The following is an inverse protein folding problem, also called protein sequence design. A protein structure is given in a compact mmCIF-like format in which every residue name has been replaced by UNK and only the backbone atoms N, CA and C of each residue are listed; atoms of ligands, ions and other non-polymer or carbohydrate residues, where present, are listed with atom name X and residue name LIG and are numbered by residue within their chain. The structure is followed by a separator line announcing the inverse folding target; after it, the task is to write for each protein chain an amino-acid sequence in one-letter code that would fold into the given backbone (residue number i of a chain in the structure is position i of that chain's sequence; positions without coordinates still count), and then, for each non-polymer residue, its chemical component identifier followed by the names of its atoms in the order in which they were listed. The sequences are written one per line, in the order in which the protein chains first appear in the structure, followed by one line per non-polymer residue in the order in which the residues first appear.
data_IF_709256977217
#
_entry.id   IF_709256977217
#
_cell.length_a   1.000
_cell.length_b   1.000
_cell.length_c   1.000
_cell.angle_alpha   90.00
_cell.angle_beta   90.00
_cell.angle_gamma   90.00
#
_symmetry.space_group_name_H-M   'P 1'
#
loop_
_entity.id
_entity.type
_entity.pdbx_description
1 polymer ?
#
# COMPACT_ATOMS: atom_id res chain seq x y z
N UNK A 1 -4.47 13.74 6.47
CA UNK A 1 -5.44 13.45 7.52
C UNK A 1 -6.37 14.69 8.14
N UNK A 2 -7.56 14.65 8.76
CA UNK A 2 -8.11 15.45 9.70
C UNK A 2 -8.00 15.68 10.85
N UNK A 3 -7.97 16.73 11.37
CA UNK A 3 -7.34 16.66 12.76
C UNK A 3 -8.97 17.49 13.49
N UNK A 4 -9.87 17.09 14.60
CA UNK A 4 -10.85 17.60 14.92
C UNK A 4 -9.87 17.81 15.98
N UNK A 5 -9.95 18.95 16.79
CA UNK A 5 -9.66 19.13 18.35
C UNK A 5 -11.09 19.76 19.01
N UNK A 6 -11.10 19.24 20.10
CA UNK A 6 -11.69 19.11 21.14
C UNK A 6 -11.87 20.47 22.01
N UNK A 7 -12.92 21.24 22.55
CA UNK A 7 -13.05 22.49 23.19
C UNK A 7 -12.32 22.56 24.29
N UNK A 8 -12.54 21.48 25.22
CA UNK A 8 -11.33 21.64 26.54
C UNK A 8 -9.86 21.92 26.07
N UNK A 9 -8.97 21.80 24.55
CA UNK A 9 -7.71 21.71 24.19
C UNK A 9 -7.62 23.01 24.26
N UNK A 10 -9.07 24.10 23.29
CA UNK A 10 -8.56 25.53 23.27
C UNK A 10 -9.07 26.39 24.53
N UNK A 11 -9.57 25.88 25.65
CA UNK A 11 -10.00 26.42 27.03
C UNK A 11 -8.60 26.53 27.93
N UNK A 12 -7.78 25.94 27.94
CA UNK A 12 -6.29 26.13 28.37
C UNK A 12 -5.21 26.70 27.97
N UNK A 13 -5.09 27.53 27.83
CA UNK A 13 -3.51 28.59 27.53
C UNK A 13 -2.78 28.12 27.43
N UNK A 14 -2.40 26.93 28.67
CA UNK A 14 -1.23 26.49 28.65
C UNK A 14 -0.85 25.75 27.33
N UNK A 15 -1.61 25.21 26.43
CA UNK A 15 -1.51 24.19 25.28
C UNK A 15 -1.61 25.17 23.75
N UNK A 16 -1.62 26.24 24.40
CA UNK A 16 -1.25 27.33 23.10
C UNK A 16 0.08 27.73 22.25
N UNK A 17 1.24 26.90 22.68
CA UNK A 17 2.57 26.25 22.43
C UNK A 17 2.17 25.44 21.28
N UNK A 18 1.64 24.46 21.75
CA UNK A 18 1.66 22.98 21.36
C UNK A 18 0.32 22.93 20.38
N UNK A 19 -0.11 24.32 20.41
CA UNK A 19 -1.23 24.07 19.02
C UNK A 19 -0.96 25.09 18.40
N UNK A 20 0.28 25.94 18.17
CA UNK A 20 1.27 26.75 17.39
C UNK A 20 2.02 25.32 16.51
N UNK A 21 2.40 24.66 17.39
CA UNK A 21 3.37 23.49 16.24
C UNK A 21 1.82 23.04 15.71
N UNK A 22 1.19 22.27 15.92
CA UNK A 22 0.08 21.84 15.30
C UNK A 22 -0.35 22.46 13.68
N UNK A 23 0.10 23.85 14.54
CA UNK A 23 -0.57 25.17 12.93
C UNK A 23 0.68 24.59 11.68
N UNK A 24 1.82 24.55 11.94
CA UNK A 24 2.74 24.08 11.32
C UNK A 24 2.13 23.12 10.10
N UNK A 25 1.50 22.23 10.44
CA UNK A 25 0.86 20.74 9.81
C UNK A 25 -0.03 21.67 8.70
N UNK A 26 -0.89 22.78 9.35
CA UNK A 26 -2.08 22.83 8.34
C UNK A 26 -1.55 24.09 7.19
N UNK A 27 -0.79 24.79 7.79
CA UNK A 27 0.16 26.00 6.63
C UNK A 27 0.58 25.24 5.69
N UNK A 28 1.39 23.61 5.70
CA UNK A 28 2.18 22.97 4.99
C UNK A 28 0.77 21.99 3.90
N UNK A 29 -0.20 22.11 4.27
CA UNK A 29 -0.69 21.47 3.72
C UNK A 29 -1.30 20.12 3.89
N UNK A 30 -0.76 19.56 5.01
CA UNK A 30 -0.18 18.24 5.64
C UNK A 30 -1.75 17.42 6.02
N UNK A 31 -2.00 18.18 6.83
CA UNK A 31 -3.40 17.86 7.22
C UNK A 31 -4.36 18.94 7.26
N UNK A 32 -5.62 19.08 7.39
CA UNK A 32 -6.64 19.93 7.55
C UNK A 32 -7.30 19.98 8.81
N UNK A 33 -7.18 20.67 9.71
CA UNK A 33 -8.20 21.08 11.15
C UNK A 33 -9.68 20.90 10.46
N UNK A 34 -10.78 20.45 11.68
CA UNK A 34 -11.87 20.58 11.53
C UNK A 34 -12.73 20.52 12.69
N UNK A 35 -13.87 21.64 13.19
CA UNK A 35 -14.44 21.69 13.86
C UNK A 35 -15.88 21.00 13.87
N UNK A 36 -16.40 20.16 14.69
CA UNK A 36 -17.28 19.24 14.35
C UNK A 36 -18.51 19.83 15.15
N UNK A 37 -18.32 19.98 16.16
CA UNK A 37 -19.42 20.71 17.14
C UNK A 37 -19.54 22.41 17.24
N UNK A 38 -20.88 22.64 17.76
CA UNK A 38 -20.55 24.17 17.78
C UNK A 38 -19.89 25.00 18.98
N UNK A 39 -20.08 24.00 20.03
CA UNK A 39 -19.14 23.77 21.11
C UNK A 39 -17.38 24.65 20.85
N UNK A 40 -17.06 23.61 19.67
CA UNK A 40 -15.52 23.21 19.27
C UNK A 40 -15.63 24.57 19.30
N UNK A 41 -16.04 25.12 18.06
CA UNK A 41 -16.21 26.54 17.58
C UNK A 41 -16.46 27.28 17.91
N UNK A 42 -17.17 27.81 19.00
CA UNK A 42 -17.40 28.62 20.02
C UNK A 42 -15.95 28.67 20.98
N UNK A 43 -15.27 27.65 21.32
CA UNK A 43 -14.18 27.50 22.24
C UNK A 43 -12.80 28.11 21.03
N UNK A 44 -12.43 27.57 19.79
CA UNK A 44 -12.07 28.37 19.30
C UNK A 44 -12.34 29.77 18.56
N UNK A 45 -13.15 30.23 18.94
CA UNK A 45 -13.47 31.46 18.64
C UNK A 45 -13.00 32.65 19.65
N UNK A 46 -13.55 32.09 20.42
CA UNK A 46 -13.17 32.72 22.01
C UNK A 46 -11.63 32.61 22.66
N UNK A 47 -10.93 31.47 21.99
CA UNK A 47 -9.32 31.05 22.74
C UNK A 47 -8.64 32.51 22.83
N UNK A 48 -7.51 32.08 23.61
CA UNK A 48 -6.34 33.13 23.46
C UNK A 48 -5.39 32.32 22.52
N UNK A 49 -5.84 31.36 21.97
CA UNK A 49 -4.78 31.04 20.93
C UNK A 49 -5.19 31.61 19.54
N UNK A 50 -6.52 31.75 18.91
CA UNK A 50 -6.92 32.43 17.77
C UNK A 50 -6.26 34.34 18.06
N UNK A 51 -6.75 34.22 19.01
CA UNK A 51 -5.86 36.06 18.94
C UNK A 51 -4.62 36.10 18.91
N UNK A 52 -3.70 35.25 18.60
CA UNK A 52 -2.79 35.65 18.41
C UNK A 52 -2.21 35.07 16.93
N UNK A 53 -3.21 34.05 16.33
CA UNK A 53 -3.00 33.88 14.91
C UNK A 53 -3.28 34.91 13.96
N UNK A 54 -2.45 35.18 12.85
CA UNK A 54 -2.00 35.81 12.05
C UNK A 54 -4.06 35.89 11.02
N UNK A 55 -4.37 36.57 9.92
CA UNK A 55 -5.23 36.37 9.11
C UNK A 55 -5.73 35.25 8.37
N UNK A 56 -3.79 35.22 7.70
CA UNK A 56 -3.35 34.15 7.07
C UNK A 56 -3.95 32.90 7.38
N UNK A 57 -3.49 32.52 8.70
CA UNK A 57 -3.66 31.48 9.85
C UNK A 57 -5.26 30.74 9.66
N UNK A 58 -5.86 32.61 10.03
CA UNK A 58 -7.38 31.41 10.54
C UNK A 58 -7.83 31.49 8.82
N UNK A 59 -7.60 32.03 7.75
CA UNK A 59 -8.07 31.68 6.69
C UNK A 59 -7.90 30.32 6.51
N UNK A 60 -6.79 29.93 6.38
CA UNK A 60 -5.83 28.65 6.54
C UNK A 60 -6.99 27.12 7.10
N UNK A 61 -7.22 27.71 8.00
CA UNK A 61 -8.08 27.17 9.04
C UNK A 61 -9.44 26.96 8.88
N UNK A 62 -10.29 28.11 8.08
CA UNK A 62 -11.19 28.15 7.44
C UNK A 62 -11.57 27.36 6.51
N UNK A 63 -10.90 27.05 5.61
CA UNK A 63 -10.56 26.45 4.40
C UNK A 63 -11.06 25.12 4.56
N UNK A 64 -10.49 24.15 5.66
CA UNK A 64 -10.52 22.74 6.33
C UNK A 64 -12.15 22.65 7.01
N UNK A 65 -12.78 23.72 7.43
CA UNK A 65 -14.74 23.30 7.60
C UNK A 65 -15.19 22.75 6.98
N UNK A 66 -15.28 21.64 6.72
CA UNK A 66 -16.73 20.93 6.54
C UNK A 66 -17.12 19.68 5.31
N UNK A 67 -15.22 18.86 5.78
CA UNK A 67 -16.05 17.82 4.57
C UNK A 67 -15.02 16.72 5.25
N UNK A 68 -15.49 15.78 5.65
CA UNK A 68 -14.85 14.41 6.45
C UNK A 68 -14.78 13.74 5.25
N UNK A 69 -13.52 13.82 4.52
CA UNK A 69 -13.35 12.68 3.30
C UNK A 69 -11.78 12.11 3.50
N UNK A 70 -11.28 11.76 4.79
CA UNK A 70 -10.15 11.44 5.28
C UNK A 70 -10.52 10.71 6.49
N UNK A 71 -9.21 10.17 6.86
CA UNK A 71 -9.22 9.62 8.50
C UNK A 71 -9.12 10.75 9.10
N UNK A 72 -9.82 10.64 10.18
CA UNK A 72 -10.23 12.16 11.32
C UNK A 72 -9.22 11.42 12.57
N UNK A 73 -8.52 12.13 12.76
CA UNK A 73 -7.68 12.28 14.40
C UNK A 73 -8.13 13.36 15.40
N UNK A 74 -8.77 12.53 16.48
CA UNK A 74 -9.23 13.23 17.70
C UNK A 74 -8.33 13.94 18.23
N UNK A 75 -8.29 15.10 18.75
CA UNK A 75 -7.59 15.96 19.75
C UNK A 75 -8.06 16.15 21.24
N UNK A 76 -8.16 15.78 22.15
CA UNK A 76 -8.32 16.00 23.22
C UNK A 76 -7.43 16.40 24.49
N UNK A 77 -7.94 16.95 25.33
CA UNK A 77 -6.87 16.94 26.94
C UNK A 77 -6.16 15.52 27.55
N UNK A 78 -7.36 14.36 27.48
CA UNK A 78 -6.96 13.46 27.53
C UNK A 78 -6.64 12.52 26.54
N UNK A 79 -5.71 11.75 26.61
CA UNK A 79 -5.94 10.13 25.50
C UNK A 79 -6.75 9.08 26.24
N UNK A 80 -6.50 8.65 24.79
CA UNK A 80 -7.45 7.10 25.13
C UNK A 80 -6.87 6.32 23.83
N UNK A 81 -7.91 5.11 23.69
CA UNK A 81 -7.33 4.48 22.55
C UNK A 81 -7.49 5.08 20.94
N UNK A 82 -8.61 5.84 21.10
CA UNK A 82 -9.53 6.63 20.10
C UNK A 82 -9.10 8.07 19.84
N UNK A 83 -8.73 8.46 20.64
CA UNK A 83 -8.00 10.30 21.25
C UNK A 83 -6.61 10.45 21.20
N UNK A 84 -6.14 11.56 20.47
CA UNK A 84 -4.52 11.59 20.94
C UNK A 84 -4.79 13.20 22.22
N UNK A 85 -3.40 13.23 22.99
CA UNK A 85 -3.39 14.30 23.81
C UNK A 85 -2.74 15.19 22.53
N UNK A 86 -2.39 16.43 22.87
CA UNK A 86 -1.77 17.33 21.97
C UNK A 86 -0.76 17.11 21.70
N UNK A 87 0.12 16.68 22.56
CA UNK A 87 1.48 16.53 22.35
C UNK A 87 1.90 14.86 21.85
N UNK A 88 1.05 14.15 21.66
CA UNK A 88 0.98 12.97 21.17
C UNK A 88 0.23 12.93 19.55
N UNK A 89 -0.84 14.12 19.53
CA UNK A 89 -1.19 14.43 18.23
C UNK A 89 0.12 14.96 17.60
N UNK A 90 0.85 15.89 18.08
CA UNK A 90 2.11 16.50 17.18
C UNK A 90 2.90 15.40 17.04
N UNK A 91 3.62 14.60 17.52
CA UNK A 91 4.52 13.51 17.47
C UNK A 91 3.71 12.78 16.09
N UNK A 92 2.52 12.35 16.08
CA UNK A 92 1.70 11.04 15.22
C UNK A 92 1.59 11.87 14.03
N UNK A 93 0.83 13.12 13.45
CA UNK A 93 1.21 13.93 12.27
C UNK A 93 1.98 14.28 11.61
N UNK A 94 3.19 14.56 12.58
CA UNK A 94 4.45 14.89 12.27
C UNK A 94 4.89 13.98 11.47
N UNK A 95 4.96 12.23 11.82
CA UNK A 95 5.12 11.30 10.94
C UNK A 95 4.74 11.09 9.15
N UNK A 96 5.53 10.68 8.28
CA UNK A 96 5.06 9.98 7.53
C UNK A 96 3.92 9.01 7.27
N UNK A 97 3.68 8.84 6.15
CA UNK A 97 2.97 7.36 6.30
C UNK A 97 4.04 7.02 5.20
N UNK A 98 4.25 5.90 5.53
CA UNK A 98 5.34 4.54 5.12
C UNK A 98 4.41 3.32 4.31
N UNK A 99 4.54 3.61 3.27
CA UNK A 99 4.24 2.10 1.92
C UNK A 99 5.22 1.12 2.25
N UNK A 100 4.84 -0.04 3.00
CA UNK A 100 6.20 -1.32 3.64
C UNK A 100 5.90 -2.09 1.92
N UNK A 101 6.87 -2.41 1.62
CA UNK A 101 6.99 -3.09 0.21
C UNK A 101 8.19 -3.88 0.64
N UNK A 102 7.94 -5.76 -0.03
CA UNK A 102 9.16 -6.18 0.48
C UNK A 102 10.06 -6.40 0.05
N UNK A 103 11.22 -5.17 -0.70
CA UNK A 103 11.46 -4.77 -1.20
C UNK A 103 11.44 -3.49 -2.21
N UNK A 104 11.90 -2.48 -1.89
CA UNK A 104 11.58 -1.34 -2.20
C UNK A 104 12.14 -0.91 -3.82
N UNK A 105 13.33 -1.41 -4.22
CA UNK A 105 14.07 -1.38 -4.98
C UNK A 105 13.58 -1.77 -6.18
N UNK A 106 13.00 -3.12 -6.27
CA UNK A 106 11.93 -3.95 -7.10
C UNK A 106 10.42 -3.57 -7.30
N UNK A 107 9.88 -2.92 -6.15
CA UNK A 107 8.50 -2.99 -5.90
C UNK A 107 8.37 -1.83 -6.60
N UNK A 108 8.93 -0.42 -5.92
CA UNK A 108 8.53 0.94 -6.28
C UNK A 108 8.30 1.11 -8.10
N UNK A 109 8.53 0.68 -9.16
CA UNK A 109 8.39 1.26 -10.19
C UNK A 109 6.80 0.30 -10.68
N UNK A 110 6.42 -0.78 -9.87
CA UNK A 110 5.24 -1.04 -10.53
C UNK A 110 4.01 0.02 -9.57
N UNK A 111 4.97 -0.04 -8.09
CA UNK A 111 3.42 1.12 -7.44
C UNK A 111 3.52 2.46 -7.83
N UNK A 112 4.49 3.22 -8.30
CA UNK A 112 4.41 4.58 -8.70
C UNK A 112 3.72 4.06 -10.09
N UNK A 113 3.51 3.50 -10.85
CA UNK A 113 2.45 3.09 -12.51
C UNK A 113 1.17 2.96 -11.40
N UNK A 114 0.96 2.65 -10.80
CA UNK A 114 -0.55 2.18 -10.11
C UNK A 114 -0.74 3.80 -9.81
N UNK A 115 0.04 4.71 -8.95
CA UNK A 115 -0.15 6.03 -8.61
C UNK A 115 -0.49 6.90 -9.75
N UNK A 116 0.51 7.23 -10.50
CA UNK A 116 0.12 7.62 -11.87
C UNK A 116 -0.87 7.48 -12.77
N UNK A 117 -1.47 6.48 -12.61
CA UNK A 117 -2.19 6.14 -13.81
C UNK A 117 -3.65 6.00 -13.22
N UNK A 118 -4.18 5.85 -11.96
CA UNK A 118 -5.22 5.41 -10.68
C UNK A 118 -5.37 7.14 -10.21
N UNK A 119 -3.83 7.20 -9.35
CA UNK A 119 -4.35 8.87 -8.69
C UNK A 119 -5.03 10.25 -9.64
N UNK A 120 -6.47 9.91 -10.05
CA UNK A 120 -6.35 11.49 -10.54
C UNK A 120 -6.04 12.47 -10.49
N UNK A 121 -6.08 12.86 -9.10
CA UNK A 121 -5.77 14.00 -8.86
C UNK A 121 -4.39 14.54 -8.44
N UNK A 122 -3.40 13.71 -8.63
CA UNK A 122 -1.98 13.38 -8.12
C UNK A 122 -1.29 14.09 -6.94
N UNK A 123 -2.15 13.49 -5.88
CA UNK A 123 -2.41 13.74 -4.40
C UNK A 123 -1.22 12.83 -3.69
N UNK A 124 -1.20 11.77 -4.37
CA UNK A 124 -0.23 11.06 -3.74
C UNK A 124 1.61 11.29 -4.41
N UNK A 125 1.23 11.52 -5.56
CA UNK A 125 2.70 12.23 -5.97
C UNK A 125 3.11 13.68 -5.48
N UNK A 126 2.12 14.53 -5.55
CA UNK A 126 2.75 15.28 -4.67
C UNK A 126 2.89 14.98 -2.98
N UNK A 127 2.12 14.07 -2.39
CA UNK A 127 2.72 13.42 -0.91
C UNK A 127 3.96 13.10 -1.07
N UNK A 128 4.02 12.21 -2.19
CA UNK A 128 5.59 11.65 -2.30
C UNK A 128 6.96 12.97 -2.48
N UNK A 129 6.19 13.65 -2.93
CA UNK A 129 7.32 14.91 -3.45
C UNK A 129 7.63 16.22 -2.01
N UNK A 130 6.93 16.04 -1.48
CA UNK A 130 6.79 17.11 -0.08
C UNK A 130 6.75 15.80 1.48
N UNK A 131 7.56 14.42 0.61
CA UNK A 131 8.09 13.83 1.96
C UNK A 131 6.83 13.72 3.31
N UNK A 132 5.47 13.46 2.82
CA UNK A 132 4.35 13.45 3.33
C UNK A 132 3.87 11.53 3.01
N UNK A 133 4.06 10.91 1.88
CA UNK A 133 4.04 9.95 1.38
C UNK A 133 5.67 8.90 1.74
N UNK A 134 6.02 8.30 2.04
CA UNK A 134 7.48 7.20 1.58
C UNK A 134 7.28 5.74 1.61
N UNK A 135 8.09 5.41 0.51
CA UNK A 135 8.47 4.02 0.53
C UNK A 135 9.23 3.45 1.60
N UNK A 136 8.78 2.20 2.28
CA UNK A 136 10.06 1.70 2.92
C UNK A 136 10.38 0.29 3.14
N UNK A 137 11.33 -0.34 2.97
CA UNK A 137 11.73 -1.47 2.59
C UNK A 137 11.52 -2.72 4.08
N UNK A 138 10.67 -3.66 3.32
CA UNK A 138 10.42 -4.46 4.20
C UNK A 138 11.45 -5.59 4.92
N UNK A 139 12.97 -5.59 4.22
CA UNK A 139 13.92 -6.61 4.57
C UNK A 139 13.16 -8.12 3.92
N UNK A 140 12.26 -8.24 2.61
CA UNK A 140 12.10 -9.52 1.94
C UNK A 140 10.79 -9.67 3.38
N UNK A 141 10.80 -10.98 3.31
CA UNK A 141 9.86 -11.71 4.30
C UNK A 141 9.80 -11.59 5.69
N UNK A 142 10.12 -10.11 6.26
CA UNK A 142 10.15 -10.24 7.71
C UNK A 142 10.02 -8.66 8.44
N UNK A 143 9.07 -8.10 7.72
CA UNK A 143 8.09 -6.48 7.93
C UNK A 143 7.90 -6.86 9.21
N UNK A 144 7.39 -7.66 9.41
CA UNK A 144 6.86 -7.87 10.85
C UNK A 144 8.27 -7.48 11.92
N UNK A 145 9.10 -8.24 11.60
CA UNK A 145 10.15 -7.42 12.72
C UNK A 145 10.20 -6.55 12.15
N UNK A 146 10.50 -5.60 11.45
CA UNK A 146 10.66 -4.27 11.58
C UNK A 146 9.42 -3.68 12.16
N UNK A 147 8.57 -4.01 11.90
CA UNK A 147 7.03 -3.31 12.49
C UNK A 147 7.19 -3.57 14.09
N UNK A 148 7.31 -4.67 14.68
CA UNK A 148 7.41 -5.31 15.91
C UNK A 148 9.04 -4.42 16.62
N UNK A 149 10.25 -4.18 16.25
CA UNK A 149 10.91 -3.49 16.54
C UNK A 149 10.77 -1.60 16.58
N UNK A 150 10.09 -1.08 15.66
CA UNK A 150 9.63 0.36 16.17
C UNK A 150 8.37 0.25 16.83
N UNK A 151 7.10 -0.56 17.03
CA UNK A 151 6.47 -0.52 18.07
C UNK A 151 6.93 -0.57 19.78
N UNK A 152 8.50 -1.47 20.20
CA UNK A 152 9.06 -1.32 20.94
C UNK A 152 9.83 -0.29 20.98
N UNK A 153 10.64 0.15 20.24
CA UNK A 153 11.80 0.96 20.31
C UNK A 153 10.71 2.36 20.95
N UNK A 154 9.56 2.58 20.21
CA UNK A 154 8.98 3.55 20.69
C UNK A 154 8.18 3.50 22.12
N UNK A 155 7.88 2.53 22.48
CA UNK A 155 7.60 2.20 24.14
C UNK A 155 8.71 2.71 25.14
N UNK A 156 10.06 2.39 24.41
CA UNK A 156 10.98 2.99 25.28
C UNK A 156 11.67 4.19 25.41
N UNK A 157 11.13 5.02 24.58
CA UNK A 157 11.70 5.89 23.75
C UNK A 157 11.09 7.56 24.07
N UNK A 158 9.82 7.08 23.88
CA UNK A 158 8.62 8.44 23.91
C UNK A 158 7.47 8.19 24.71
N UNK A 159 8.59 9.08 26.00
CA UNK A 159 7.88 9.40 27.10
C UNK A 159 6.25 9.43 26.79
N UNK A 160 6.31 10.26 26.05
CA UNK A 160 5.00 11.04 25.27
C UNK A 160 3.73 9.94 25.05
N UNK A 161 3.78 8.91 24.82
CA UNK A 161 2.83 7.72 24.00
C UNK A 161 2.12 7.22 25.66
N UNK A 162 0.81 7.32 25.63
CA UNK A 162 0.42 6.70 26.80
C UNK A 162 -0.59 5.73 26.39
N UNK A 163 -0.86 5.53 25.43
CA UNK A 163 -2.19 4.37 24.81
C UNK A 163 -0.98 3.37 23.96
N UNK A 164 -1.46 1.76 23.32
CA UNK A 164 -1.05 1.15 22.80
C UNK A 164 -0.45 1.46 21.61
N UNK A 165 0.82 1.26 21.20
CA UNK A 165 1.85 1.55 20.39
C UNK A 165 1.43 1.87 19.01
N UNK A 166 0.65 0.68 18.50
CA UNK A 166 0.13 0.43 16.96
C UNK A 166 -1.06 1.34 17.06
N UNK A 167 -0.91 2.09 17.94
CA UNK A 167 -2.74 3.32 17.21
C UNK A 167 -1.04 4.45 16.80
N UNK A 168 -0.12 4.68 17.41
CA UNK A 168 0.91 5.46 16.36
C UNK A 168 1.79 5.03 15.51
N UNK A 169 1.35 3.90 14.74
CA UNK A 169 2.14 3.61 13.61
C UNK A 169 1.23 4.50 12.21
N UNK A 170 2.11 4.75 11.74
CA UNK A 170 1.47 5.12 10.12
C UNK A 170 2.13 4.38 9.26
N UNK A 171 1.78 3.57 8.98
CA UNK A 171 1.86 2.16 7.96
C UNK A 171 0.93 1.91 6.94
N UNK A 172 1.21 1.41 5.93
CA UNK A 172 0.29 0.64 5.06
C UNK A 172 1.11 -0.14 4.50
N UNK A 173 0.99 -1.63 4.80
CA UNK A 173 1.91 -2.59 3.65
C UNK A 173 1.30 -3.14 2.73
N UNK A 174 1.77 -3.69 1.69
CA UNK A 174 1.50 -4.39 -0.06
C UNK A 174 2.07 -5.87 0.40
N UNK A 175 1.89 -6.58 0.18
CA UNK A 175 1.95 -7.46 0.34
C UNK A 175 2.18 -8.64 -1.34
N UNK A 176 2.90 -9.81 -1.57
CA UNK A 176 2.61 -11.08 -2.55
C UNK A 176 1.45 -11.74 -2.01
N UNK A 177 0.89 -12.25 -2.72
CA UNK A 177 -0.09 -13.31 -2.22
C UNK A 177 0.53 -14.65 -1.87
N UNK A 178 1.88 -14.67 -2.86
CA UNK A 178 2.39 -16.15 -3.50
C UNK A 178 1.39 -17.03 -3.41
N UNK A 179 0.21 -16.76 -4.05
CA UNK A 179 -1.05 -17.83 -4.21
C UNK A 179 -0.34 -18.38 -5.39
N UNK A 180 -0.23 -19.94 -5.51
CA UNK A 180 -0.29 -20.73 -6.91
C UNK A 180 -1.23 -21.14 -7.65
N UNK A 181 -2.27 -20.45 -7.45
CA UNK A 181 -3.69 -20.35 -7.64
C UNK A 181 -4.97 -20.08 -7.16
N UNK A 182 -6.36 -19.44 -7.93
CA UNK A 182 -7.13 -19.37 -7.65
C UNK A 182 -7.83 -20.17 -6.28
N UNK A 183 -8.23 -19.33 -5.25
CA UNK A 183 -9.06 -20.01 -3.80
C UNK A 183 -10.84 -19.20 -4.34
N UNK A 184 -11.86 -19.56 -3.23
CA UNK A 184 -12.80 -18.83 -2.84
C UNK A 184 -12.27 -17.85 -2.56
N UNK A 185 -12.50 -16.50 -2.35
CA UNK A 185 -12.22 -15.18 -2.57
C UNK A 185 -11.46 -14.55 -1.31
N UNK A 186 -12.13 -15.43 -0.28
CA UNK A 186 -12.15 -14.62 0.83
C UNK A 186 -10.95 -15.20 1.98
N UNK A 187 -10.28 -16.19 1.52
CA UNK A 187 -9.71 -16.55 2.72
C UNK A 187 -8.30 -16.37 2.51
N UNK A 188 -7.12 -15.71 2.86
CA UNK A 188 -5.47 -15.68 2.58
C UNK A 188 -5.21 -16.45 3.66
N UNK A 189 -3.61 -17.29 3.59
CA UNK A 189 -3.56 -17.86 4.09
C UNK A 189 -2.95 -17.00 5.69
N UNK A 190 -3.82 -17.48 6.71
CA UNK A 190 -4.00 -16.54 8.27
C UNK A 190 -2.45 -15.84 8.58
N UNK A 191 -1.46 -17.07 8.26
CA UNK A 191 -0.15 -16.64 8.89
C UNK A 191 0.59 -15.54 8.36
N UNK A 192 0.26 -14.94 6.93
CA UNK A 192 0.47 -13.63 6.09
C UNK A 192 -0.24 -12.36 6.67
N UNK A 193 -1.24 -12.67 6.96
CA UNK A 193 -2.15 -11.22 6.94
C UNK A 193 -2.43 -11.10 9.03
N UNK A 194 -1.74 -12.28 9.66
CA UNK A 194 -2.51 -12.27 11.29
C UNK A 194 -1.94 -11.05 11.81
N UNK A 195 -0.87 -11.08 11.84
CA UNK A 195 0.40 -10.25 12.92
C UNK A 195 -0.52 -8.83 12.55
N UNK A 196 -0.47 -8.36 11.15
CA UNK A 196 -1.09 -7.12 10.36
C UNK A 196 -2.35 -6.63 11.23
N UNK A 197 -3.47 -8.13 11.13
CA UNK A 197 -4.62 -7.88 11.61
C UNK A 197 -4.93 -7.63 13.16
N UNK A 198 -4.27 -8.59 13.83
CA UNK A 198 -4.05 -8.56 15.20
C UNK A 198 -3.44 -7.38 15.84
N UNK A 199 -2.41 -6.46 15.27
CA UNK A 199 -2.05 -4.81 14.97
C UNK A 199 -2.48 -4.03 14.41
N UNK A 200 -3.90 -4.23 13.90
CA UNK A 200 -4.90 -3.06 13.09
C UNK A 200 -3.31 -2.68 12.00
N UNK A 201 -3.05 -3.41 11.73
CA UNK A 201 -2.08 -2.65 10.38
C UNK A 201 -2.20 -2.56 9.02
N UNK A 202 -2.89 -1.22 8.11
CA UNK A 202 -3.46 -1.71 7.40
C UNK A 202 -2.66 -2.05 6.65
N UNK A 203 -3.58 -2.72 5.22
CA UNK A 203 -2.48 -3.68 4.54
C UNK A 203 -3.44 -4.06 3.02
N UNK A 204 -2.88 -4.45 2.01
CA UNK A 204 -3.63 -4.86 0.83
C UNK A 204 -2.73 -6.05 0.69
N UNK A 205 -3.28 -7.58 0.35
CA UNK A 205 -2.66 -8.26 -0.06
C UNK A 205 -2.89 -8.32 -1.88
N UNK A 206 -2.21 -8.58 -2.48
CA UNK A 206 -2.38 -8.76 -4.39
C UNK A 206 -2.72 -9.63 -4.25
N UNK A 207 -4.08 -9.42 -5.40
CA UNK A 207 -4.94 -10.64 -5.72
C UNK A 207 -4.24 -11.45 -6.75
N UNK A 208 -3.02 -11.48 -7.68
CA UNK A 208 -1.83 -12.58 -7.87
C UNK A 208 -1.25 -12.60 -7.33
N UNK A 209 -0.26 -13.68 -7.96
CA UNK A 209 0.94 -14.48 -7.17
C UNK A 209 1.70 -13.26 -6.57
N UNK A 210 2.55 -12.74 -7.59
CA UNK A 210 3.36 -11.12 -7.45
C UNK A 210 3.00 -10.30 -8.25
N UNK A 211 3.83 -9.21 -7.77
CA UNK A 211 4.09 -8.32 -8.69
C UNK A 211 4.24 -8.33 -10.08
N UNK A 212 4.65 -9.34 -10.76
CA UNK A 212 5.43 -9.71 -11.83
C UNK A 212 4.18 -9.87 -12.68
N UNK A 213 3.16 -10.90 -12.05
CA UNK A 213 1.88 -11.20 -12.99
C UNK A 213 1.25 -10.47 -13.32
N UNK A 214 1.30 -8.73 -12.64
CA UNK A 214 0.72 -7.95 -13.15
C UNK A 214 1.45 -7.32 -14.98
N UNK A 215 2.66 -7.51 -15.05
CA UNK A 215 2.61 -7.08 -16.10
C UNK A 215 2.59 -7.83 -17.33
N UNK A 216 1.82 -6.86 -18.25
CA UNK A 216 0.59 -7.03 -19.33
C UNK A 216 1.42 -7.68 -20.65
N UNK A 217 0.45 -8.37 -21.26
CA UNK A 217 0.81 -9.41 -22.45
C UNK A 217 2.07 -8.53 -23.22
N UNK A 218 1.90 -7.04 -23.76
CA UNK A 218 2.50 -6.27 -24.30
C UNK A 218 3.95 -6.45 -24.61
N UNK A 219 4.22 -6.50 -23.18
CA UNK A 219 5.70 -6.18 -23.01
C UNK A 219 6.42 -7.80 -22.87
N UNK A 220 6.03 -8.76 -22.83
CA UNK A 220 6.50 -10.53 -23.50
C UNK A 220 5.61 -10.39 -24.99
N UNK A 221 5.01 -9.56 -25.75
CA UNK A 221 4.96 -9.33 -26.81
C UNK A 221 6.29 -9.06 -27.51
N UNK A 222 6.98 -7.85 -26.67
CA UNK A 222 7.93 -7.02 -27.54
C UNK A 222 9.42 -7.80 -27.40
N UNK A 223 9.37 -9.22 -26.43
CA UNK A 223 10.15 -10.20 -26.45
C UNK A 223 9.70 -10.93 -27.61
N UNK A 224 8.93 -11.21 -28.37
CA UNK A 224 8.76 -11.86 -29.55
C UNK A 224 8.99 -11.33 -31.04
N UNK A 225 9.40 -9.67 -30.88
CA UNK A 225 9.94 -9.11 -31.37
C UNK A 225 11.19 -8.63 -32.12
N UNK A 226 11.92 -8.38 -30.55
CA UNK A 226 13.38 -7.75 -30.07
C UNK A 226 14.21 -8.83 -29.98
N UNK A 227 14.17 -10.02 -29.62
CA UNK A 227 14.83 -11.45 -29.51
C UNK A 227 15.36 -12.07 -30.14
N UNK A 228 16.76 -12.35 -30.35
CA UNK A 228 17.40 -13.16 -31.22
C UNK A 228 16.38 -14.38 -31.54
N UNK A 229 16.65 -15.71 -33.00
CA UNK A 229 16.07 -16.38 -33.24
C UNK A 229 16.11 -17.61 -32.28
N UNK A 230 17.02 -17.57 -30.84
CA UNK A 230 17.47 -18.61 -30.23
C UNK A 230 16.99 -17.99 -28.62
N UNK A 231 16.44 -16.80 -28.59
CA UNK A 231 16.46 -16.50 -27.26
C UNK A 231 15.63 -17.02 -26.13
N UNK A 232 15.51 -17.42 -24.99
CA UNK A 232 14.85 -18.15 -24.06
C UNK A 232 13.89 -16.96 -23.65
N UNK A 233 13.94 -15.84 -23.81
CA UNK A 233 12.74 -14.85 -23.31
C UNK A 233 11.61 -14.95 -24.23
N UNK A 234 11.92 -15.21 -25.87
CA UNK A 234 11.64 -15.47 -26.85
C UNK A 234 10.57 -16.39 -26.46
N UNK A 235 11.39 -17.89 -26.70
CA UNK A 235 10.67 -19.20 -25.86
C UNK A 235 10.19 -19.00 -25.43
N UNK A 236 10.13 -18.62 -23.92
CA UNK A 236 8.93 -18.11 -22.76
C UNK A 236 7.81 -17.20 -23.46
N UNK A 237 8.01 -15.99 -23.60
CA UNK A 237 6.80 -15.50 -24.08
C UNK A 237 5.74 -15.95 -25.01
N UNK A 238 6.79 -17.00 -26.08
CA UNK A 238 6.09 -17.74 -27.04
C UNK A 238 4.61 -18.48 -26.36
N UNK A 239 4.78 -19.02 -25.35
CA UNK A 239 3.88 -19.68 -24.47
C UNK A 239 3.21 -19.54 -23.74
N UNK A 240 3.73 -18.30 -22.75
CA UNK A 240 3.28 -17.47 -21.71
C UNK A 240 2.02 -16.62 -22.44
N UNK A 241 1.92 -16.14 -23.65
CA UNK A 241 0.67 -15.49 -24.33
C UNK A 241 0.00 -16.42 -24.11
N UNK A 242 0.14 -17.45 -24.73
CA UNK A 242 -1.29 -18.83 -24.98
C UNK A 242 -2.33 -19.01 -23.96
N UNK A 243 -1.21 -19.00 -22.55
CA UNK A 243 -2.02 -18.91 -21.06
C UNK A 243 -3.35 -18.25 -21.35
N UNK A 244 -4.38 -18.90 -20.46
CA UNK A 244 -5.41 -17.94 -19.82
C UNK A 244 -5.26 -16.77 -18.30
N UNK A 245 -6.13 -16.22 -18.27
CA UNK A 245 -5.92 -15.51 -17.17
C UNK A 245 -5.58 -15.73 -15.95
N UNK A 246 -6.67 -16.68 -15.42
CA UNK A 246 -6.05 -17.51 -14.10
C UNK A 246 -4.73 -18.38 -14.38
N UNK A 247 -4.41 -19.12 -15.59
CA UNK A 247 -2.68 -19.25 -15.02
C UNK A 247 -1.76 -18.15 -15.18
N UNK A 248 -1.72 -17.21 -16.00
CA UNK A 248 -0.86 -16.23 -15.92
C UNK A 248 -0.92 -15.57 -14.37
N UNK A 249 -2.03 -15.33 -13.57
CA UNK A 249 -1.91 -14.68 -12.67
C UNK A 249 -1.50 -15.48 -11.31
N UNK A 250 -1.42 -16.72 -11.72
CA UNK A 250 -0.63 -17.59 -10.50
C UNK A 250 0.66 -18.33 -10.57
N UNK A 251 1.21 -17.90 -12.38
CA UNK A 251 2.24 -18.38 -12.50
C UNK A 251 3.73 -17.80 -11.59
N UNK A 252 4.22 -18.72 -11.34
CA UNK A 252 5.79 -17.90 -11.03
C UNK A 252 6.60 -17.61 -12.05
N UNK A 253 6.65 -16.15 -12.68
CA UNK A 253 7.19 -15.70 -13.82
C UNK A 253 8.74 -15.96 -13.83
N UNK A 254 9.39 -16.75 -12.63
CA UNK A 254 10.66 -16.33 -12.81
C UNK A 254 10.63 -17.60 -12.58
N UNK A 255 10.49 -18.71 -11.94
CA UNK A 255 10.99 -19.95 -11.97
C UNK A 255 9.88 -20.72 -12.50
N UNK A 256 8.48 -20.68 -13.18
CA UNK A 256 7.69 -21.33 -13.47
C UNK A 256 7.31 -22.46 -12.56
N UNK A 257 7.67 -23.88 -13.24
CA UNK A 257 7.12 -25.19 -12.50
C UNK A 257 8.63 -25.76 -11.56
N UNK A 258 10.02 -24.96 -11.70
CA UNK A 258 11.40 -25.39 -11.42
C UNK A 258 11.34 -24.93 -9.43
N UNK A 259 12.37 -26.05 -9.50
CA UNK A 259 13.17 -25.98 -8.29
C UNK A 259 14.80 -25.66 -8.43
N UNK A 260 15.14 -25.13 -7.35
CA UNK A 260 16.49 -25.17 -7.40
C UNK A 260 17.25 -26.11 -7.39
N UNK A 261 18.14 -26.97 -7.96
CA UNK A 261 19.53 -27.68 -7.21
C UNK A 261 20.72 -27.40 -7.85
N UNK A 262 21.86 -28.28 -7.80
CA UNK A 262 23.21 -28.04 -7.28
C UNK A 262 23.54 -27.30 -8.80
N UNK A 263 22.97 -27.46 -9.90
CA UNK A 263 23.53 -27.49 -11.00
C UNK A 263 22.58 -26.36 -11.83
N UNK A 264 21.61 -25.35 -11.12
CA UNK A 264 20.15 -25.33 -11.75
C UNK A 264 19.37 -25.45 -11.73
N UNK A 265 18.22 -25.20 -12.10
CA UNK A 265 16.73 -25.38 -12.50
C UNK A 265 16.35 -26.83 -12.75
N UNK A 266 15.53 -27.36 -12.14
CA UNK A 266 15.00 -28.77 -12.67
C UNK A 266 13.34 -28.48 -12.52
N UNK A 267 12.28 -28.75 -13.94
CA UNK A 267 11.15 -29.05 -13.41
C UNK A 267 10.62 -29.99 -12.76
N UNK A 268 9.50 -29.41 -11.93
CA UNK A 268 9.13 -30.34 -10.99
C UNK A 268 8.24 -31.43 -11.84
N UNK A 269 7.86 -32.61 -11.61
CA UNK A 269 7.02 -33.73 -12.05
C UNK A 269 5.92 -33.18 -11.95
N UNK A 270 4.44 -33.26 -12.95
CA UNK A 270 3.05 -32.50 -13.00
C UNK A 270 2.52 -33.29 -11.67
N UNK A 271 2.25 -34.36 -11.63
CA UNK A 271 2.09 -34.97 -10.33
C UNK A 271 2.30 -34.80 -9.11
N UNK A 272 3.99 -34.44 -8.98
CA UNK A 272 4.18 -33.72 -7.49
C UNK A 272 3.74 -31.99 -7.23
N UNK A 273 3.07 -31.71 -7.96
CA UNK A 273 2.10 -30.28 -8.12
C UNK A 273 0.89 -30.51 -6.80
N UNK A 274 0.34 -29.00 -5.92
CA UNK A 274 -0.72 -30.10 -5.63
C UNK A 274 -1.80 -29.95 -6.56
N UNK A 275 -2.85 -30.46 -5.87
CA UNK A 275 -3.95 -30.58 -7.43
C UNK A 275 -4.55 -29.85 -7.95
N UNK A 276 -5.04 -28.11 -7.42
CA UNK A 276 -5.56 -27.26 -7.14
C UNK A 276 -4.20 -26.97 -8.43
N UNK A 277 -2.94 -26.45 -8.70
CA UNK A 277 -2.34 -26.15 -9.51
C UNK A 277 -2.35 -27.34 -10.82
N UNK A 278 -2.16 -28.32 -10.43
CA UNK A 278 -2.49 -29.36 -11.32
C UNK A 278 -3.77 -29.25 -12.35
N UNK A 279 -5.24 -28.99 -11.85
CA UNK A 279 -6.15 -28.89 -12.05
C UNK A 279 -5.95 -27.23 -12.60
N UNK A 280 -5.47 -26.06 -12.69
CA UNK A 280 -4.96 -24.86 -13.12
C UNK A 280 -4.29 -24.84 -14.49
N UNK A 281 -3.58 -26.04 -14.76
CA UNK A 281 -2.78 -26.26 -15.73
C UNK A 281 -3.30 -27.28 -16.35
N UNK A 282 -4.31 -27.91 -16.61
CA UNK A 282 -4.45 -29.15 -16.78
C UNK A 282 -4.49 -28.93 -17.77
N UNK A 283 -4.78 -27.86 -19.33
CA UNK A 283 -5.09 -27.75 -20.47
C UNK A 283 -3.75 -27.82 -21.53
N UNK A 284 -2.63 -27.63 -20.47
CA UNK A 284 -0.93 -27.73 -21.36
C UNK A 284 -0.63 -28.72 -21.69
N UNK A 285 -0.36 -29.11 -22.84
CA UNK A 285 0.66 -29.96 -23.24
C UNK A 285 1.79 -30.06 -22.62
N UNK A 286 2.82 -31.59 -22.73
CA UNK A 286 3.61 -31.63 -22.09
C UNK A 286 5.01 -30.41 -22.30
N UNK A 287 4.85 -30.31 -23.49
CA UNK A 287 5.84 -29.33 -24.23
C UNK A 287 5.26 -28.28 -23.59
N UNK A 288 4.32 -27.25 -23.99
CA UNK A 288 4.01 -26.03 -23.20
C UNK A 288 4.39 -26.33 -21.79
N UNK A 289 4.11 -27.19 -20.71
CA UNK A 289 4.46 -27.24 -19.21
C UNK A 289 5.94 -27.39 -19.50
N UNK A 290 6.86 -27.99 -19.81
CA UNK A 290 8.41 -27.92 -20.39
C UNK A 290 8.48 -26.63 -20.66
N UNK A 291 8.30 -25.86 -21.43
CA UNK A 291 8.50 -24.32 -21.76
C UNK A 291 8.31 -23.41 -20.96
N UNK A 292 7.09 -23.40 -20.32
CA UNK A 292 7.40 -22.17 -19.21
C UNK A 292 7.79 -22.90 -17.81
N UNK A 293 7.71 -23.98 -17.73
CA UNK A 293 8.30 -24.87 -16.46
C UNK A 293 10.07 -24.36 -16.01
N UNK A 294 10.65 -24.10 -16.80
CA UNK A 294 11.64 -22.97 -16.49
C UNK A 294 11.84 -21.78 -15.69
N UNK A 295 10.48 -21.08 -15.75
CA UNK A 295 10.27 -19.67 -15.76
C UNK A 295 11.13 -18.93 -16.78
N UNK A 296 11.30 -17.38 -16.95
CA UNK A 296 11.57 -16.31 -17.52
C UNK A 296 13.38 -16.58 -17.09
N UNK A 297 14.60 -16.49 -18.04
CA UNK A 297 15.43 -16.57 -17.74
C UNK A 297 15.94 -15.37 -17.69
N UNK A 298 16.54 -14.55 -16.88
CA UNK A 298 17.06 -13.54 -16.58
C UNK A 298 18.15 -12.92 -15.46
N UNK A 299 19.27 -12.54 -15.93
CA UNK A 299 20.56 -12.79 -14.97
C UNK A 299 20.04 -11.79 -13.99
N UNK A 300 19.34 -10.40 -14.17
CA UNK A 300 19.09 -9.65 -12.85
C UNK A 300 17.32 -9.52 -13.13
N UNK A 301 16.39 -10.54 -12.88
CA UNK A 301 15.22 -10.75 -12.87
C UNK A 301 14.48 -9.40 -12.51
N UNK A 302 15.05 -10.00 -11.21
CA UNK A 302 13.70 -9.06 -10.39
C UNK A 302 14.10 -7.35 -10.43
N UNK A 303 15.20 -7.11 -10.95
CA UNK A 303 15.28 -5.07 -11.11
C UNK A 303 14.85 -4.71 -12.55
N UNK A 304 15.92 -5.61 -13.36
CA UNK A 304 15.50 -5.93 -15.09
C UNK A 304 14.25 -6.42 -15.49
N UNK A 305 13.42 -6.58 -14.88
CA UNK A 305 11.91 -7.05 -15.00
C UNK A 305 11.08 -6.07 -14.11
N UNK A 306 11.40 -5.08 -13.11
CA UNK A 306 10.35 -4.58 -12.80
C UNK A 306 10.85 -3.31 -13.88
N UNK A 307 11.80 -2.82 -14.45
CA UNK A 307 12.00 -1.61 -15.08
C UNK A 307 10.89 -1.81 -16.47
N UNK A 308 10.29 -2.87 -16.78
CA UNK A 308 9.02 -3.12 -18.05
C UNK A 308 8.21 -2.23 -17.25
N UNK A 309 7.53 -2.25 -16.22
CA UNK A 309 7.25 -1.38 -15.48
C UNK A 309 6.78 0.14 -15.87
N UNK A 310 7.89 0.64 -15.97
CA UNK A 310 8.22 2.13 -16.74
C UNK A 310 7.32 2.33 -18.01
N UNK A 311 6.99 1.60 -19.21
CA UNK A 311 6.59 1.38 -20.16
C UNK A 311 5.25 1.44 -20.12
N UNK A 312 4.80 0.80 -18.75
CA UNK A 312 3.50 -0.06 -18.71
C UNK A 312 2.29 1.47 -19.05
N UNK A 313 1.27 0.82 -19.77
CA UNK A 313 0.27 2.22 -19.48
C UNK A 313 -0.98 1.85 -18.85
N UNK A 314 -2.26 2.79 -18.47
CA UNK A 314 -3.41 2.42 -17.68
C UNK A 314 -4.15 1.73 -18.43
N UNK A 315 -4.58 1.41 -19.58
CA UNK A 315 -5.21 0.44 -20.17
C UNK A 315 -4.36 -0.93 -20.08
N UNK A 316 -3.54 -0.76 -20.23
CA UNK A 316 -2.87 -2.33 -19.86
C UNK A 316 -2.92 -2.91 -18.56
N UNK A 317 -3.12 -2.15 -17.77
CA UNK A 317 -3.15 -2.41 -16.24
C UNK A 317 -4.65 -3.01 -15.69
N UNK A 318 -5.56 -2.05 -16.67
CA UNK A 318 -6.68 -2.32 -16.13
C UNK A 318 -7.20 -3.98 -16.85
N UNK A 319 -6.69 -3.88 -18.75
CA UNK A 319 -6.87 -5.05 -18.97
C UNK A 319 -6.36 -6.30 -18.33
N UNK A 320 -5.50 -6.23 -17.37
CA UNK A 320 -4.66 -6.67 -16.67
C UNK A 320 -5.67 -7.76 -14.93
N UNK A 321 -6.53 -6.57 -14.83
CA UNK A 321 -7.30 -6.83 -13.77
C UNK A 321 -9.22 -6.88 -14.13
N UNK A 322 -9.07 -6.97 -15.04
CA UNK A 322 -10.39 -6.92 -15.77
C UNK A 322 -11.19 -8.03 -14.96
N UNK A 323 -10.78 -9.22 -14.54
CA UNK A 323 -11.28 -10.08 -14.36
C UNK A 323 -11.18 -10.40 -12.92
N UNK A 324 -10.85 -9.75 -12.30
CA UNK A 324 -10.68 -9.83 -10.86
C UNK A 324 -11.84 -9.27 -10.67
N UNK A 325 -12.31 -9.76 -8.81
CA UNK A 325 -13.35 -9.28 -7.84
C UNK A 325 -13.10 -7.83 -7.77
N UNK A 326 -14.26 -6.64 -7.67
CA UNK A 326 -14.19 -5.46 -6.54
C UNK A 326 -13.67 -5.63 -5.45
N UNK A 327 -13.59 -4.35 -4.73
CA UNK A 327 -13.02 -4.15 -3.69
C UNK A 327 -13.67 -3.16 -2.92
N UNK A 328 -14.10 -3.50 -1.17
CA UNK A 328 -14.72 -2.42 -0.35
C UNK A 328 -13.37 -1.52 0.07
N UNK A 329 -13.49 -0.27 0.71
CA UNK A 329 -12.53 -0.03 1.53
C UNK A 329 -12.31 -1.12 2.88
N UNK A 330 -11.06 -1.30 3.03
CA UNK A 330 -11.23 -2.01 4.22
C UNK A 330 -10.16 -0.62 5.59
N UNK A 331 -10.11 0.21 5.28
CA UNK A 331 -9.58 1.33 6.80
C UNK A 331 -10.73 2.12 6.51
N UNK A 332 -11.46 2.68 5.47
CA UNK A 332 -13.17 3.44 6.01
C UNK A 332 -14.18 1.96 5.59
N UNK A 333 -14.91 1.62 6.65
CA UNK A 333 -16.03 1.34 6.79
C UNK A 333 -17.00 1.95 6.93
N UNK A 334 -17.15 3.06 6.42
CA UNK A 334 -18.47 3.69 6.06
C UNK A 334 -18.89 4.38 4.86
N UNK A 335 -17.38 4.03 3.38
CA UNK A 335 -17.33 3.70 2.25
C UNK A 335 -17.05 2.06 1.70
N UNK A 336 -18.62 2.26 1.29
CA UNK A 336 -18.98 0.66 0.43
C UNK A 336 -18.98 0.91 -0.74
N UNK A 337 -18.26 1.92 -1.83
CA UNK A 337 -17.87 1.93 -2.75
C UNK A 337 -17.16 0.88 -3.53
N UNK A 338 -17.53 -0.12 -4.58
CA UNK A 338 -16.54 -0.76 -4.80
C UNK A 338 -15.80 -0.76 -6.01
N UNK A 339 -14.18 -0.81 -5.56
CA UNK A 339 -12.79 -0.19 -6.62
C UNK A 339 -12.87 -1.94 -7.43
N UNK A 340 -11.99 -1.41 -8.76
CA UNK A 340 -11.39 -2.31 -8.82
C UNK A 340 -9.43 -2.42 -8.08
N UNK A 341 -8.87 -3.25 -7.69
CA UNK A 341 -7.56 -3.27 -7.16
C UNK A 341 -7.02 -2.26 -6.71
N UNK A 342 -6.12 -1.59 -8.31
CA UNK A 342 -5.28 -0.55 -8.11
C UNK A 342 -6.41 0.67 -7.53
N UNK A 343 -7.47 0.95 -7.86
CA UNK A 343 -7.88 2.24 -7.08
C UNK A 343 -8.72 1.72 -5.67
N UNK A 344 -8.91 0.30 -4.97
CA UNK A 344 -8.86 0.89 -4.29
C UNK A 344 -7.52 0.92 -3.13
N UNK A 345 -6.52 0.46 -3.47
CA UNK A 345 -4.86 0.75 -3.31
C UNK A 345 -4.98 2.30 -3.14
N UNK A 346 -5.24 2.87 -3.97
CA UNK A 346 -4.88 4.58 -4.26
C UNK A 346 -6.15 4.80 -3.11
N UNK A 347 -7.42 4.78 -3.03
CA UNK A 347 -8.10 4.81 -1.63
C UNK A 347 -7.62 4.88 -0.78
N UNK A 348 -6.87 3.30 -0.19
CA UNK A 348 -6.80 3.21 1.14
C UNK A 348 -5.40 3.79 1.72
N UNK A 349 -4.66 4.40 0.83
CA UNK A 349 -3.11 5.75 1.04
C UNK A 349 -4.09 7.13 1.33
N UNK A 350 -4.88 6.86 0.39
CA UNK A 350 -5.36 8.42 0.48
C UNK A 350 -5.85 9.30 1.80
N UNK A 351 -7.22 7.65 2.10
CA UNK A 351 -7.90 8.10 3.20
C UNK A 351 -6.89 7.83 4.43
N UNK A 352 -6.00 7.09 4.20
CA UNK A 352 -4.63 7.48 5.80
C UNK A 352 -3.84 8.62 5.61
N UNK A 353 -3.43 9.08 4.54
CA UNK A 353 -2.89 10.55 4.44
C UNK A 353 -3.04 11.71 5.35
#
# INVERSE_FOLDING_TARGET
MIVTIKSEVFSDSKNNSDLNDLMHFFRKGKHRMHLRKASDFDAFDNSQWKRQLSRSDIDVLKEGIGRIDKKEIIVSQLSDNTKFNIKEAYHFLNQNLRIILEQEEYEKPFILKIIEHFDSSDELISALQNGFLEFYNGAGSNSESILRTRITRDSSTNKNFSAQLNKYLRFFELKDSDREYCLNCDEYPESKSRFLKDNKIPHHILYKREKENYMPDRIFDSFLQTAKKNDKKKEFATYYLKLTHPQKDFLDIEKGFSKRVINGREIKDRGSLSSEVQQLYKSLSDEEYRKIGLGLEMSNFKSDFSNYFNQVSREDLLKRIKHQPKLTSRVNSDDKTERNEFEHIIHEIKYLL
#
